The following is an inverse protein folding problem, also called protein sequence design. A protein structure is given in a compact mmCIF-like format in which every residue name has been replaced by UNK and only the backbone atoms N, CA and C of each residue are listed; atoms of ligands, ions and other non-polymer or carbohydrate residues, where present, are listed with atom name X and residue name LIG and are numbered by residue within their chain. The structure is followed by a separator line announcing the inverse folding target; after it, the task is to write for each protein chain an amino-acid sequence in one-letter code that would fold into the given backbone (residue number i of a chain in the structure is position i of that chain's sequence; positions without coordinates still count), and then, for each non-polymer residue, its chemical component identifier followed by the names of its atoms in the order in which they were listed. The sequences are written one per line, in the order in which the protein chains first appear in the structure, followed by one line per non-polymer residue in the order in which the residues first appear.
data_IF_292642788137
#
_entry.id   IF_292642788137
#
_cell.length_a   1.000
_cell.length_b   1.000
_cell.length_c   1.000
_cell.angle_alpha   90.00
_cell.angle_beta   90.00
_cell.angle_gamma   90.00
#
_symmetry.space_group_name_H-M   'P 1'
#
loop_
_entity.id
_entity.type
_entity.pdbx_description
1 polymer ?
#
# COMPACT_ATOMS: atom_id res chain seq x y z
N UNK A 1 14.99 18.59 -4.62
CA UNK A 1 15.13 17.03 -3.91
C UNK A 1 15.16 15.66 -4.79
N UNK A 2 15.87 15.20 -4.36
CA UNK A 2 16.60 13.41 -4.85
C UNK A 2 16.11 12.59 -3.60
N UNK A 3 15.19 11.76 -4.31
CA UNK A 3 14.32 10.49 -2.99
C UNK A 3 14.73 9.44 -4.61
N UNK A 4 14.39 8.23 -3.22
CA UNK A 4 14.02 6.88 -3.98
C UNK A 4 12.60 6.87 -3.14
N UNK A 5 11.74 5.92 -3.95
CA UNK A 5 10.28 5.34 -3.73
C UNK A 5 10.29 4.06 -3.92
N UNK A 6 9.25 3.46 -3.23
CA UNK A 6 8.67 2.60 -3.50
C UNK A 6 8.37 2.01 -4.76
N UNK A 7 8.65 1.45 -6.40
CA UNK A 7 8.83 1.24 -7.21
C UNK A 7 7.00 0.66 -7.45
N UNK A 8 6.42 0.56 -6.27
CA UNK A 8 5.29 0.08 -6.54
C UNK A 8 3.79 0.62 -6.17
N UNK A 9 4.02 1.42 -4.84
CA UNK A 9 3.53 2.70 -4.28
C UNK A 9 3.69 3.57 -3.96
N UNK A 10 4.84 4.45 -4.92
CA UNK A 10 5.43 5.76 -4.58
C UNK A 10 5.28 6.10 -3.27
N UNK A 11 5.76 5.04 -2.08
CA UNK A 11 6.00 5.57 -0.70
C UNK A 11 7.42 5.81 -0.29
N UNK A 12 7.58 6.91 0.23
CA UNK A 12 9.14 6.79 0.81
C UNK A 12 9.65 6.43 2.13
N UNK A 13 8.69 5.52 2.73
CA UNK A 13 8.92 5.24 4.46
C UNK A 13 8.91 3.59 4.45
N UNK A 14 10.33 3.77 4.64
CA UNK A 14 10.99 2.56 4.81
C UNK A 14 11.90 2.04 5.86
N UNK A 15 11.67 0.86 6.17
CA UNK A 15 12.46 -0.12 7.28
C UNK A 15 13.67 -0.57 6.93
N UNK A 16 14.72 -0.95 7.51
CA UNK A 16 15.57 -2.11 7.57
C UNK A 16 15.00 -3.52 8.22
N UNK A 17 14.61 -4.37 7.16
CA UNK A 17 14.13 -5.77 7.27
C UNK A 17 15.40 -6.81 6.05
N UNK A 18 16.11 -7.63 7.20
CA UNK A 18 17.03 -8.72 6.45
C UNK A 18 17.94 -8.49 5.55
N UNK A 19 18.43 -7.05 5.65
CA UNK A 19 19.74 -6.23 5.26
C UNK A 19 18.95 -5.53 3.91
N UNK A 20 17.47 -5.37 3.24
CA UNK A 20 17.29 -4.98 2.78
C UNK A 20 16.22 -3.96 3.20
N UNK A 21 16.04 -2.85 2.30
CA UNK A 21 15.05 -1.73 2.82
C UNK A 21 13.75 -2.36 2.15
N UNK A 22 12.15 -2.59 3.33
CA UNK A 22 11.31 -2.64 3.15
C UNK A 22 10.35 -1.43 3.29
N UNK A 23 9.51 -1.59 1.84
CA UNK A 23 8.34 -0.32 2.12
C UNK A 23 7.29 -0.67 3.25
N UNK A 24 7.27 0.30 4.18
CA UNK A 24 6.45 0.11 5.11
C UNK A 24 4.65 -0.21 4.48
N UNK A 25 4.51 0.05 3.76
CA UNK A 25 3.25 0.48 2.59
C UNK A 25 2.59 -1.00 2.03
N UNK A 26 3.52 -1.53 1.21
CA UNK A 26 3.11 -2.48 0.20
C UNK A 26 4.49 -3.91 0.40
N UNK A 27 5.22 -3.45 1.54
CA UNK A 27 5.88 -4.60 1.61
C UNK A 27 6.93 -5.03 1.24
N UNK A 28 7.04 -4.25 -0.17
CA UNK A 28 8.06 -4.41 -1.29
C UNK A 28 9.87 -4.43 -0.24
N UNK A 29 9.95 -5.19 -0.99
CA UNK A 29 11.52 -5.31 -0.21
C UNK A 29 12.67 -5.19 -1.42
N UNK A 30 13.95 -4.58 -1.11
CA UNK A 30 14.66 -4.28 -1.76
C UNK A 30 16.39 -3.72 -1.76
N UNK A 31 16.99 -3.04 -2.14
CA UNK A 31 18.11 -2.09 -1.82
C UNK A 31 17.90 -1.34 -2.94
N UNK A 32 18.00 0.14 -1.61
CA UNK A 32 17.46 1.47 -2.54
C UNK A 32 18.45 2.38 -2.72
N UNK A 33 19.45 1.70 -2.54
CA UNK A 33 21.24 2.41 -3.38
C UNK A 33 20.99 2.01 -4.68
N UNK A 34 20.86 0.54 -5.02
CA UNK A 34 20.88 0.15 -6.23
C UNK A 34 19.80 1.16 -7.36
N UNK A 35 18.87 2.09 -6.73
CA UNK A 35 17.65 2.57 -7.66
C UNK A 35 17.98 3.61 -7.99
N UNK A 36 17.34 3.94 -9.33
CA UNK A 36 17.40 5.32 -9.63
C UNK A 36 16.93 6.45 -9.17
N UNK A 37 16.92 7.59 -8.42
CA UNK A 37 17.04 8.55 -8.05
C UNK A 37 16.15 9.27 -9.05
N UNK A 38 15.19 9.67 -8.27
CA UNK A 38 13.89 10.66 -8.99
C UNK A 38 14.48 12.32 -8.73
N UNK A 39 14.37 13.35 -9.57
CA UNK A 39 14.39 14.37 -8.97
C UNK A 39 12.84 15.00 -8.97
N UNK A 40 12.68 15.37 -7.18
CA UNK A 40 10.98 15.59 -7.37
C UNK A 40 10.83 16.86 -7.16
N UNK A 41 9.65 17.69 -7.92
CA UNK A 41 9.27 18.53 -8.00
C UNK A 41 8.83 18.99 -6.46
N UNK A 42 8.57 20.55 -6.34
CA UNK A 42 8.20 21.13 -5.07
C UNK A 42 6.74 20.19 -4.65
N UNK A 43 5.40 20.42 -5.66
CA UNK A 43 4.08 19.58 -5.59
C UNK A 43 4.52 18.43 -5.12
N UNK A 44 5.48 17.41 -5.28
CA UNK A 44 5.14 16.15 -5.27
C UNK A 44 5.73 15.97 -3.73
N UNK A 45 6.79 16.66 -3.87
CA UNK A 45 7.37 16.72 -2.14
C UNK A 45 6.58 17.35 -1.10
N UNK A 46 5.55 18.64 -1.18
CA UNK A 46 4.19 19.02 -0.66
C UNK A 46 3.24 17.64 -0.61
N UNK A 47 2.97 17.19 -1.38
CA UNK A 47 1.87 15.93 -1.36
C UNK A 47 2.48 14.94 -0.29
N UNK A 48 3.78 14.10 -0.69
CA UNK A 48 4.51 13.13 0.24
C UNK A 48 4.60 13.92 1.47
N UNK A 49 4.81 15.03 1.64
CA UNK A 49 4.87 15.54 3.23
C UNK A 49 3.49 15.91 3.92
N UNK A 50 2.33 16.02 3.29
CA UNK A 50 1.14 15.51 3.74
C UNK A 50 0.73 14.49 3.72
N UNK A 51 0.69 13.59 2.70
CA UNK A 51 0.67 12.07 3.35
C UNK A 51 1.14 11.64 4.74
N UNK A 52 2.48 12.00 4.48
CA UNK A 52 2.98 11.81 6.11
C UNK A 52 2.41 12.11 7.35
N UNK A 53 2.06 13.53 7.59
CA UNK A 53 1.28 14.05 8.35
C UNK A 53 -0.19 13.87 8.86
N UNK A 54 -0.67 13.10 7.62
CA UNK A 54 -2.12 12.04 7.52
C UNK A 54 -2.21 11.24 8.23
N UNK A 55 -1.17 10.11 7.51
CA UNK A 55 -0.89 8.32 8.16
C UNK A 55 -0.67 9.13 9.76
N UNK A 56 0.56 9.77 10.47
CA UNK A 56 0.70 10.35 11.70
C UNK A 56 -0.46 10.81 12.63
N UNK A 57 -0.90 11.32 12.18
CA UNK A 57 -2.89 11.83 12.44
C UNK A 57 -3.75 10.85 12.61
N UNK A 58 -3.71 9.88 12.10
CA UNK A 58 -4.80 8.63 11.79
C UNK A 58 -5.74 8.79 10.90
N UNK A 59 -5.13 9.95 9.90
CA UNK A 59 -6.42 10.33 9.15
C UNK A 59 -5.94 9.37 7.64
N UNK A 60 -5.20 8.94 7.23
CA UNK A 60 -4.87 8.39 6.08
C UNK A 60 -4.49 6.33 6.41
N UNK A 61 -5.65 5.94 5.96
CA UNK A 61 -5.50 4.34 6.09
C UNK A 61 -5.45 3.46 4.76
N UNK A 62 -4.48 2.62 5.05
CA UNK A 62 -3.73 1.37 3.78
C UNK A 62 -4.44 0.19 4.51
N UNK A 63 -5.18 -0.54 3.30
CA UNK A 63 -5.62 -1.71 3.30
C UNK A 63 -5.24 -2.23 2.45
N UNK A 64 -4.21 -3.43 2.54
CA UNK A 64 -3.64 -4.62 2.01
C UNK A 64 -4.34 -5.63 1.93
N UNK A 65 -4.87 -6.37 0.56
CA UNK A 65 -5.31 -7.67 0.76
C UNK A 65 -4.86 -8.78 -0.36
N UNK A 66 -4.28 -9.23 0.50
CA UNK A 66 -3.52 -10.48 -0.87
C UNK A 66 -4.15 -11.76 -0.75
N UNK A 67 -3.87 -12.55 -1.85
CA UNK A 67 -5.27 -13.03 -2.84
C UNK A 67 -4.25 -14.33 -2.87
N UNK A 68 -5.01 -15.36 -3.74
CA UNK A 68 -4.11 -16.62 -4.32
C UNK A 68 -4.21 -16.04 -5.61
N UNK A 69 -2.83 -16.63 -6.19
CA UNK A 69 -2.57 -16.64 -7.78
C UNK A 69 -3.66 -16.81 -8.69
N UNK A 70 -4.21 -15.50 -9.66
CA UNK A 70 -5.07 -15.77 -10.29
C UNK A 70 -6.23 -15.35 -9.92
N UNK A 71 -6.85 -14.97 -8.57
CA UNK A 71 -8.00 -14.56 -8.13
C UNK A 71 -7.93 -13.14 -8.51
N UNK A 72 -9.27 -13.25 -9.44
CA UNK A 72 -9.99 -11.63 -9.78
C UNK A 72 -10.69 -11.14 -8.85
N UNK A 73 -10.43 -10.47 -7.63
CA UNK A 73 -11.19 -9.98 -6.86
C UNK A 73 -11.18 -8.01 -6.38
N UNK A 74 -10.83 -7.57 -7.45
CA UNK A 74 -10.56 -6.34 -7.75
C UNK A 74 -11.70 -5.65 -7.59
N UNK A 75 -12.85 -6.16 -8.70
CA UNK A 75 -13.78 -5.16 -8.08
C UNK A 75 -14.24 -5.18 -6.82
N UNK A 76 -15.01 -6.77 -6.37
CA UNK A 76 -15.39 -7.00 -5.13
C UNK A 76 -14.78 -6.27 -3.87
N UNK A 77 -13.56 -6.24 -4.15
CA UNK A 77 -13.04 -4.87 -3.24
C UNK A 77 -13.35 -3.82 -3.16
N UNK A 78 -13.26 -3.14 -4.21
CA UNK A 78 -13.61 -1.44 -5.01
C UNK A 78 -15.18 -1.67 -4.16
N UNK A 79 -15.94 -2.77 -4.39
CA UNK A 79 -17.59 -2.64 -3.88
C UNK A 79 -17.32 -2.69 -2.23
N UNK A 80 -16.92 -3.66 -1.90
CA UNK A 80 -16.81 -3.58 0.22
C UNK A 80 -16.27 -2.39 0.63
N UNK A 81 -15.08 -1.95 -0.16
CA UNK A 81 -14.90 -0.71 0.69
C UNK A 81 -15.56 0.84 0.07
N UNK A 82 -16.45 0.35 -0.60
CA UNK A 82 -16.81 1.85 -1.14
C UNK A 82 -15.73 2.93 -2.29
N UNK A 83 -14.24 2.49 -2.56
CA UNK A 83 -13.61 3.23 -3.46
C UNK A 83 -14.05 3.45 -4.57
N UNK A 84 -12.97 4.66 -5.48
CA UNK A 84 -13.26 4.33 -7.04
C UNK A 84 -12.01 3.64 -7.67
N UNK A 85 -11.40 3.08 -6.54
CA UNK A 85 -10.06 2.30 -7.30
C UNK A 85 -9.21 1.96 -6.64
N UNK A 86 -8.26 0.88 -6.96
CA UNK A 86 -7.47 0.34 -5.82
C UNK A 86 -5.99 -0.13 -6.69
N UNK A 87 -4.68 -0.03 -6.24
CA UNK A 87 -3.69 -0.43 -6.67
C UNK A 87 -3.19 -1.95 -6.86
N UNK A 88 -2.71 -2.42 -7.48
CA UNK A 88 -2.15 -4.11 -7.48
C UNK A 88 -0.70 -3.68 -7.32
N UNK A 89 -0.03 -4.69 -6.23
CA UNK A 89 1.44 -4.46 -6.11
C UNK A 89 1.97 -5.74 -5.64
N UNK A 90 2.84 -5.97 -5.34
CA UNK A 90 3.55 -7.03 -5.43
C UNK A 90 3.91 -6.82 -3.31
N UNK A 91 3.52 -7.73 -2.50
CA UNK A 91 3.72 -7.61 -0.63
C UNK A 91 4.26 -9.00 -0.74
N UNK A 92 5.56 -8.91 -0.03
CA UNK A 92 6.38 -9.92 0.28
C UNK A 92 6.26 -11.39 -0.65
N UNK A 93 6.21 -11.18 -1.83
CA UNK A 93 6.82 -12.18 -2.56
C UNK A 93 5.17 -12.76 -3.63
N UNK A 94 3.90 -12.25 -2.79
CA UNK A 94 3.18 -12.38 -3.42
C UNK A 94 1.83 -11.12 -4.07
N UNK A 95 1.20 -11.09 -4.41
CA UNK A 95 0.51 -10.47 -5.36
C UNK A 95 -1.19 -9.76 -3.89
N UNK A 96 -0.88 -8.50 -3.97
CA UNK A 96 -1.86 -8.07 -3.06
C UNK A 96 -2.81 -6.45 -3.67
N UNK A 97 -3.77 -6.80 -3.44
CA UNK A 97 -4.75 -5.56 -4.06
C UNK A 97 -4.75 -4.47 -2.92
N UNK A 98 -4.16 -2.90 -3.14
CA UNK A 98 -3.51 -2.07 -1.95
C UNK A 98 -4.83 -0.91 -2.06
N UNK A 99 -5.31 -0.69 -1.59
CA UNK A 99 -6.67 0.28 -1.23
C UNK A 99 -6.17 1.19 -0.07
N UNK A 100 -5.93 2.77 -0.49
CA UNK A 100 -5.72 4.35 0.36
C UNK A 100 -7.05 4.46 0.83
N UNK A 101 -7.39 4.89 1.80
CA UNK A 101 -8.28 5.19 2.39
C UNK A 101 -8.18 6.58 3.21
N UNK A 102 -8.85 7.88 3.62
CA UNK A 102 -9.23 8.60 4.08
C UNK A 102 -10.04 8.58 5.75
N UNK A 103 -10.62 7.14 6.09
CA UNK A 103 -10.94 6.38 7.07
C UNK A 103 -11.00 5.01 7.16
N UNK A 104 -10.76 4.71 8.70
CA UNK A 104 -9.98 3.60 8.60
C UNK A 104 -11.55 2.60 8.61
N UNK A 105 -11.17 1.44 7.32
CA UNK A 105 -12.44 0.47 6.90
C UNK A 105 -13.23 -0.29 8.41
N UNK A 106 -14.44 0.20 8.38
CA UNK A 106 -15.05 -0.95 9.67
C UNK A 106 -14.89 -2.21 9.56
N UNK A 107 -15.32 -2.82 11.17
CA UNK A 107 -14.81 -4.43 11.33
C UNK A 107 -16.30 -5.15 10.10
N UNK A 108 -17.68 -4.37 9.69
CA UNK A 108 -17.99 -4.93 9.33
C UNK A 108 -17.37 -5.36 7.47
N UNK A 109 -16.73 -4.19 6.86
CA UNK A 109 -15.92 -4.39 5.57
C UNK A 109 -14.87 -5.55 5.63
N UNK A 110 -13.99 -5.34 7.01
CA UNK A 110 -12.80 -6.21 7.03
C UNK A 110 -13.29 -7.71 7.36
N UNK A 111 -14.27 -8.10 7.78
CA UNK A 111 -15.25 -9.34 7.89
C UNK A 111 -15.24 -9.78 6.96
N UNK A 112 -15.98 -8.80 5.63
CA UNK A 112 -16.88 -9.18 4.52
C UNK A 112 -15.51 -9.64 3.30
N UNK A 113 -14.52 -8.48 3.63
CA UNK A 113 -12.94 -8.86 2.75
C UNK A 113 -12.95 -10.10 3.31
N UNK A 114 -12.25 -10.52 4.33
CA UNK A 114 -11.81 -11.96 4.90
C UNK A 114 -12.72 -13.23 4.13
N UNK A 115 -13.54 -12.95 4.22
CA UNK A 115 -15.00 -14.33 4.02
C UNK A 115 -14.88 -14.38 2.15
N UNK A 116 -13.94 -13.15 1.49
CA UNK A 116 -14.29 -13.33 -0.31
C UNK A 116 -13.41 -14.57 -0.83
N UNK A 117 -13.63 -15.19 -1.96
CA UNK A 117 -13.30 -16.02 -1.88
C UNK A 117 -12.02 -15.69 -3.22
N UNK A 118 -10.86 -16.75 -2.17
CA UNK A 118 -9.12 -16.39 -3.06
C UNK A 118 -8.60 -15.41 -2.42
N UNK A 119 -9.27 -14.51 -1.06
CA UNK A 119 -8.61 -13.71 -0.35
C UNK A 119 -7.71 -14.50 1.19
N UNK A 120 -6.51 -14.31 1.16
CA UNK A 120 -5.62 -15.15 2.08
C UNK A 120 -5.44 -14.47 3.33
N UNK A 121 -5.31 -13.21 3.41
CA UNK A 121 -5.07 -12.54 4.23
C UNK A 121 -5.05 -10.87 3.96
N UNK A 122 -6.35 -9.81 5.00
CA UNK A 122 -6.43 -8.83 5.09
C UNK A 122 -5.11 -8.00 6.35
N UNK A 123 -4.76 -6.64 5.44
CA UNK A 123 -4.06 -5.88 6.43
C UNK A 123 -4.68 -4.47 6.67
N UNK A 124 -4.53 -3.73 7.59
CA UNK A 124 -4.74 -1.97 7.96
C UNK A 124 -3.26 -1.66 8.74
N UNK A 125 -2.72 -0.69 7.38
CA UNK A 125 -1.85 0.32 7.79
C UNK A 125 -2.33 1.35 8.40
#
# INVERSE_FOLDING_TARGET
MSGVFCPYCSDGNFKKADGNDQCQMCGWTGKLDEQFRSWLTEEVTESLAQDRALKKAGKLFYVRIYHAAGADIQFDVIDVLHVNGCGNAPSDGKDCVIVRMNKKPTSAMLAELKNMKGVEKVEVW
#
